data_IF_461601933299
#
_entry.id   IF_461601933299
#
_cell.length_a   1.000
_cell.length_b   1.000
_cell.length_c   1.000
_cell.angle_alpha   90.00
_cell.angle_beta   90.00
_cell.angle_gamma   90.00
#
_symmetry.space_group_name_H-M   'P 1'
#
loop_
_entity.id
_entity.type
_entity.pdbx_description
1 polymer ?
#
# COMPACT_ATOMS: atom_id res chain seq x y z
N UNK A 1 -17.11 10.34 -25.47
CA UNK A 1 -17.33 9.05 -25.13
C UNK A 1 -17.50 8.69 -23.54
N UNK A 2 -18.04 8.30 -22.96
CA UNK A 2 -18.32 7.79 -21.59
C UNK A 2 -17.43 6.27 -21.18
N UNK A 3 -16.13 6.45 -20.70
CA UNK A 3 -16.02 5.24 -20.16
C UNK A 3 -16.52 4.89 -18.85
N UNK A 4 -16.83 3.89 -19.09
CA UNK A 4 -17.59 3.26 -18.03
C UNK A 4 -16.70 3.12 -16.59
N UNK A 5 -16.54 3.32 -15.72
CA UNK A 5 -15.67 3.76 -14.66
C UNK A 5 -15.78 1.85 -14.07
N UNK A 6 -15.26 1.30 -14.61
CA UNK A 6 -15.49 -0.48 -13.60
C UNK A 6 -14.54 -0.04 -12.77
N UNK A 7 -15.38 -0.16 -11.41
CA UNK A 7 -15.00 0.31 -9.87
C UNK A 7 -14.07 -1.09 -9.68
N UNK A 8 -12.45 -0.07 -9.71
CA UNK A 8 -11.15 -1.00 -9.57
C UNK A 8 -11.27 -2.01 -8.25
N UNK A 9 -12.39 -2.42 -7.58
CA UNK A 9 -12.66 -3.47 -7.01
C UNK A 9 -12.80 -4.82 -7.88
N UNK A 10 -13.50 -4.49 -8.70
CA UNK A 10 -13.90 -5.58 -9.75
C UNK A 10 -12.82 -6.12 -10.94
N UNK A 11 -11.43 -5.63 -10.72
CA UNK A 11 -9.99 -6.04 -11.34
C UNK A 11 -9.59 -6.43 -10.10
N UNK A 12 -10.11 -7.10 -8.97
CA UNK A 12 -9.25 -7.45 -8.15
C UNK A 12 -8.95 -9.35 -8.36
N UNK A 13 -7.52 -9.65 -8.90
CA UNK A 13 -7.66 -11.12 -9.04
C UNK A 13 -7.74 -12.31 -8.29
N UNK A 14 -7.89 -11.63 -6.56
CA UNK A 14 -8.47 -12.58 -4.91
C UNK A 14 -10.02 -12.46 -5.11
N UNK A 15 -10.75 -11.34 -5.80
CA UNK A 15 -12.42 -11.00 -5.60
C UNK A 15 -12.87 -12.42 -5.00
N UNK A 16 -12.51 -13.26 -5.63
CA UNK A 16 -13.50 -14.58 -5.52
C UNK A 16 -13.55 -15.33 -4.17
N UNK A 17 -11.75 -15.56 -3.87
CA UNK A 17 -11.43 -15.89 -2.78
C UNK A 17 -12.14 -14.60 -1.33
N UNK A 18 -11.82 -13.47 -1.29
CA UNK A 18 -11.75 -13.09 -0.10
C UNK A 18 -13.69 -12.46 -0.61
N UNK A 19 -14.50 -13.33 -1.00
CA UNK A 19 -16.11 -13.09 -1.10
C UNK A 19 -16.55 -14.09 -0.53
N UNK A 20 -15.56 -15.42 0.10
CA UNK A 20 -16.06 -16.26 0.46
C UNK A 20 -15.93 -16.24 2.07
N UNK A 21 -15.03 -15.24 2.09
CA UNK A 21 -14.56 -15.26 3.82
C UNK A 21 -15.49 -13.92 4.33
N UNK A 22 -15.56 -12.62 3.38
CA UNK A 22 -16.05 -11.83 4.22
C UNK A 22 -17.45 -11.57 3.73
N UNK A 23 -18.59 -10.85 4.47
CA UNK A 23 -19.74 -10.64 3.55
C UNK A 23 -19.64 -8.81 3.11
N UNK A 24 -17.98 -8.16 3.19
CA UNK A 24 -17.73 -6.92 2.40
C UNK A 24 -16.32 -7.22 2.23
N UNK A 25 -16.21 -7.84 1.04
CA UNK A 25 -14.86 -7.88 0.22
C UNK A 25 -14.13 -6.98 0.47
N UNK A 26 -13.02 -6.78 1.46
CA UNK A 26 -11.93 -5.74 1.30
C UNK A 26 -11.40 -6.00 0.42
N UNK A 27 -10.45 -4.86 -0.48
CA UNK A 27 -9.55 -4.89 -1.34
C UNK A 27 -8.65 -5.98 -1.04
N UNK A 28 -7.61 -6.86 -1.92
CA UNK A 28 -6.63 -7.45 -1.25
C UNK A 28 -5.22 -6.87 -1.60
N UNK A 29 -4.32 -7.19 -0.50
CA UNK A 29 -3.07 -6.81 -0.72
C UNK A 29 -2.91 -6.61 -2.12
N UNK A 30 -2.42 -7.45 -2.98
CA UNK A 30 -2.39 -7.43 -4.19
C UNK A 30 -2.71 -6.55 -4.81
N UNK A 31 -4.18 -5.89 -4.51
CA UNK A 31 -4.60 -4.50 -5.78
C UNK A 31 -4.33 -3.40 -4.57
N UNK A 32 -4.14 -3.21 -3.26
CA UNK A 32 -3.70 -2.16 -2.83
C UNK A 32 -2.32 -1.99 -3.33
N UNK A 33 -1.43 -2.98 -3.52
CA UNK A 33 -0.30 -2.74 -4.50
C UNK A 33 -0.01 -2.28 -5.61
N UNK A 34 -1.30 -3.03 -6.49
CA UNK A 34 -1.22 -2.61 -7.99
C UNK A 34 -1.59 -1.32 -8.11
N UNK A 35 -2.39 -0.58 -7.02
CA UNK A 35 -3.30 0.48 -6.86
C UNK A 35 -1.69 1.74 -6.06
N UNK A 36 -1.08 1.20 -5.73
CA UNK A 36 0.10 2.10 -5.43
C UNK A 36 0.98 2.25 -6.28
N UNK A 37 1.48 1.02 -7.25
CA UNK A 37 2.50 1.07 -8.00
C UNK A 37 1.81 1.92 -9.20
N UNK A 38 0.47 1.55 -9.67
CA UNK A 38 -0.09 2.80 -11.09
C UNK A 38 -0.04 4.22 -10.34
N UNK A 39 -0.30 4.24 -9.34
CA UNK A 39 0.12 6.25 -8.68
C UNK A 39 1.76 6.11 -8.86
N UNK A 40 2.24 5.57 -8.45
CA UNK A 40 3.73 5.35 -8.20
C UNK A 40 4.30 6.95 -7.70
N UNK A 41 3.44 7.13 -6.92
CA UNK A 41 3.85 8.52 -5.63
C UNK A 41 3.32 7.55 -4.28
N UNK A 42 3.68 8.26 -3.33
CA UNK A 42 3.20 7.98 -1.91
C UNK A 42 1.60 8.23 -1.33
N UNK A 43 1.02 7.66 -1.20
CA UNK A 43 -0.27 7.44 -0.85
C UNK A 43 -0.98 7.35 0.55
N UNK A 44 -1.24 8.55 1.09
CA UNK A 44 -1.98 9.08 2.12
C UNK A 44 -3.28 8.31 2.57
N UNK A 45 -3.14 7.40 3.24
CA UNK A 45 -4.40 6.79 3.86
C UNK A 45 -5.91 7.01 3.47
N UNK A 46 -6.30 8.64 3.32
CA UNK A 46 -7.70 8.95 3.00
C UNK A 46 -7.27 8.71 1.30
N UNK A 47 -6.10 9.17 0.50
CA UNK A 47 -6.20 8.91 -0.79
C UNK A 47 -6.07 7.41 -1.46
N UNK A 48 -5.82 6.40 -0.35
CA UNK A 48 -6.07 5.11 -0.64
C UNK A 48 -7.79 4.79 -0.55
N UNK A 49 -8.26 5.25 0.67
CA UNK A 49 -9.63 5.19 1.06
C UNK A 49 -10.60 5.39 -0.50
N UNK A 50 -9.87 6.70 -1.15
CA UNK A 50 -10.72 7.61 -2.03
C UNK A 50 -10.68 6.35 -3.13
N UNK A 51 -9.33 5.73 -3.23
CA UNK A 51 -9.01 5.06 -4.87
C UNK A 51 -9.88 3.61 -4.90
N UNK A 52 -9.37 3.45 -3.31
CA UNK A 52 -10.39 1.79 -3.45
C UNK A 52 -11.73 1.68 -2.88
N UNK A 53 -12.39 3.00 -2.66
CA UNK A 53 -13.96 3.25 -2.80
C UNK A 53 -13.97 2.73 -1.37
N UNK A 54 -13.25 2.96 -0.05
CA UNK A 54 -13.41 2.07 0.93
C UNK A 54 -14.57 3.32 1.82
N UNK A 55 -15.59 2.17 2.02
CA UNK A 55 -16.50 3.10 2.84
C UNK A 55 -16.03 3.32 4.76
N UNK A 56 -16.78 3.93 4.95
CA UNK A 56 -16.86 4.49 6.17
C UNK A 56 -16.83 3.36 7.20
N UNK A 57 -17.57 2.23 7.12
CA UNK A 57 -17.73 1.10 8.04
C UNK A 57 -16.22 -0.30 7.70
N UNK A 58 -15.54 0.17 6.40
CA UNK A 58 -14.86 -1.06 5.84
C UNK A 58 -13.57 -0.31 6.08
N UNK A 59 -13.48 1.01 6.92
CA UNK A 59 -12.14 1.79 7.20
C UNK A 59 -11.22 1.08 8.09
N UNK A 60 -11.76 0.89 9.56
CA UNK A 60 -10.85 -0.30 10.45
C UNK A 60 -10.37 -0.90 10.04
N UNK A 61 -11.23 -2.18 9.26
CA UNK A 61 -10.77 -3.10 8.82
C UNK A 61 -9.81 -3.27 8.30
N UNK A 62 -9.73 -2.01 6.68
CA UNK A 62 -8.79 -1.49 5.83
C UNK A 62 -7.84 -0.78 6.80
N UNK A 63 -8.05 -0.12 7.84
CA UNK A 63 -6.27 0.24 8.53
C UNK A 63 -5.69 -0.81 9.15
N UNK A 64 -6.43 -2.21 9.72
CA UNK A 64 -5.90 -3.19 9.96
C UNK A 64 -4.74 -3.98 8.83
N UNK A 65 -5.55 -3.83 7.89
CA UNK A 65 -5.21 -4.75 6.97
C UNK A 65 -3.60 -3.97 6.13
N UNK A 66 -3.38 -3.20 5.89
CA UNK A 66 -2.53 -1.54 5.90
C UNK A 66 -1.48 -2.11 7.56
N UNK A 67 -1.63 -1.76 8.27
CA UNK A 67 -0.59 -2.10 9.28
C UNK A 67 -0.28 -3.57 9.40
N UNK A 68 -0.92 -4.39 8.86
CA UNK A 68 -0.63 -5.82 8.65
C UNK A 68 0.47 -5.93 7.38
N UNK A 69 0.18 -5.13 6.32
CA UNK A 69 1.07 -4.87 5.00
C UNK A 69 2.32 -3.91 5.93
N UNK A 70 2.46 -3.17 6.54
CA UNK A 70 3.51 -2.33 6.60
C UNK A 70 4.25 -3.32 7.94
N UNK A 71 3.85 -3.79 9.05
CA UNK A 71 4.77 -5.00 9.75
C UNK A 71 5.24 -6.17 8.65
N UNK A 72 5.02 -6.74 7.63
CA UNK A 72 4.97 -7.11 6.60
C UNK A 72 6.13 -6.69 5.96
N UNK A 73 6.47 -5.72 5.85
CA UNK A 73 7.49 -4.72 4.99
C UNK A 73 7.11 -4.86 3.67
N UNK A 74 5.75 -5.18 3.48
CA UNK A 74 5.19 -5.09 1.72
C UNK A 74 4.87 -3.33 1.58
N UNK A 75 4.43 -2.70 2.78
CA UNK A 75 4.41 -1.34 2.22
C UNK A 75 5.21 -0.28 3.58
N UNK A 76 5.70 1.02 3.36
CA UNK A 76 6.25 1.36 4.43
C UNK A 76 5.99 3.06 4.55
N UNK A 77 5.56 3.49 5.76
CA UNK A 77 5.21 4.71 6.25
C UNK A 77 5.82 5.27 5.94
N UNK A 78 6.30 6.94 5.52
CA UNK A 78 7.01 8.23 5.41
C UNK A 78 6.44 8.94 6.43
N UNK A 79 7.62 9.94 6.76
CA UNK A 79 7.44 11.04 7.78
C UNK A 79 6.04 11.70 7.79
N UNK A 80 5.77 11.92 6.31
CA UNK A 80 4.30 12.49 6.21
C UNK A 80 3.04 11.99 6.09
N UNK A 81 3.38 10.88 6.83
CA UNK A 81 1.61 9.94 7.21
C UNK A 81 1.46 9.61 5.50
N UNK A 82 2.32 9.35 4.52
CA UNK A 82 2.00 8.57 3.07
C UNK A 82 2.95 7.46 3.37
N UNK A 83 1.77 6.56 2.28
CA UNK A 83 2.31 4.83 2.08
C UNK A 83 3.19 4.80 0.66
N UNK A 84 4.05 3.82 0.66
CA UNK A 84 5.42 3.84 -0.48
C UNK A 84 5.10 2.13 -0.62
N UNK A 85 5.13 1.95 -1.60
CA UNK A 85 5.73 0.10 -1.95
C UNK A 85 7.10 0.57 -1.35
N UNK A 86 7.26 -0.76 -0.70
CA UNK A 86 8.43 -1.14 0.09
C UNK A 86 9.57 -1.63 -1.38
N UNK A 87 8.89 -2.97 -2.28
CA UNK A 87 9.71 -3.39 -3.48
C UNK A 87 10.15 -2.08 -3.79
N UNK A 88 10.07 -1.33 -4.43
CA UNK A 88 9.95 -0.14 -5.28
C UNK A 88 10.94 1.01 -4.97
N UNK A 89 11.59 0.98 -3.63
CA UNK A 89 12.76 1.58 -2.81
C UNK A 89 14.00 0.93 -3.47
N UNK A 90 14.18 -0.64 -3.93
CA UNK A 90 15.60 -0.71 -4.13
C UNK A 90 16.57 -0.89 -3.30
N UNK A 91 16.31 -0.91 -1.67
CA UNK A 91 17.27 -0.35 -0.98
C UNK A 91 17.93 -1.41 -0.19
N UNK A 92 19.76 -1.00 -0.67
CA UNK A 92 20.23 -1.91 0.23
C UNK A 92 20.71 -1.52 1.41
N UNK A 93 20.20 -2.30 2.22
CA UNK A 93 20.58 -2.11 3.65
C UNK A 93 22.23 -2.13 4.06
N UNK A 94 23.21 -0.78 4.53
CA UNK A 94 24.20 -0.32 4.38
C UNK A 94 24.42 0.11 5.56
N UNK A 95 25.66 -0.47 6.46
CA UNK A 95 25.72 -0.22 7.94
C UNK A 95 26.91 1.10 7.34
N UNK A 96 26.79 2.17 7.58
CA UNK A 96 28.10 3.16 7.58
C UNK A 96 28.51 3.49 8.90
N UNK A 97 29.97 3.30 8.49
CA UNK A 97 30.97 3.38 9.57
C UNK A 97 31.56 4.78 9.39
N UNK A 98 31.41 5.47 10.49
CA UNK A 98 31.89 6.61 10.75
C UNK A 98 32.86 6.79 10.83
N UNK A 99 33.83 7.49 9.92
CA UNK A 99 35.55 7.48 10.62
C UNK A 99 35.54 8.99 11.28
N UNK A 100 36.22 9.22 12.20
CA UNK A 100 36.62 10.83 12.78
C UNK A 100 36.93 11.31 12.07
N UNK A 101 37.46 11.49 11.05
CA UNK A 101 38.33 12.61 9.78
C UNK A 101 37.03 12.69 8.67
N UNK A 102 36.01 12.46 9.48
CA UNK A 102 35.04 12.95 8.63
C UNK A 102 34.10 11.86 7.14
N UNK A 103 34.57 11.29 6.87
CA UNK A 103 34.01 10.48 5.83
C UNK A 103 33.15 8.99 6.40
N UNK A 104 32.89 8.42 5.55
CA UNK A 104 31.97 7.15 6.01
C UNK A 104 32.22 6.38 4.57
N UNK A 105 32.23 5.05 5.16
CA UNK A 105 32.07 3.94 3.88
C UNK A 105 30.84 3.14 4.01
N UNK A 106 29.90 2.62 2.96
CA UNK A 106 29.02 1.86 3.03
C UNK A 106 29.49 0.36 2.96
#
# INVERSE_FOLDING_TARGET
MSKKNKSIRQEDPQKEREAMFYDKPLPSRELILKVMADQGVPLSISKLNQLLEITGDESEAFSKRIRAMERQGQIMRNRKDDFCISEKLNLIPGRVQGHPDGFGFL
#
